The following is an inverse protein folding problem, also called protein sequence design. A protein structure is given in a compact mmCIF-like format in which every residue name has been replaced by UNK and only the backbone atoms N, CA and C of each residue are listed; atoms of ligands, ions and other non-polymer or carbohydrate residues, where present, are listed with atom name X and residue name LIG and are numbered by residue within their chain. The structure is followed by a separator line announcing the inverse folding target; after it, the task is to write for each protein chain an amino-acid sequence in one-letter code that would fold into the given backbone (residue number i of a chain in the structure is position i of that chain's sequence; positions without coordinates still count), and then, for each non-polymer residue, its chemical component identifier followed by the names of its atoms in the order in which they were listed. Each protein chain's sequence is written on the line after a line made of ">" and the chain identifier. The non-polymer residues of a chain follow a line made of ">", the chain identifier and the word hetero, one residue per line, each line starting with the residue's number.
data_IF_638753242385
#
_entry.id   IF_638753242385
#
_cell.length_a   1.000
_cell.length_b   1.000
_cell.length_c   1.000
_cell.angle_alpha   90.00
_cell.angle_beta   90.00
_cell.angle_gamma   90.00
#
_symmetry.space_group_name_H-M   'P 1'
#
loop_
_entity.id
_entity.type
_entity.pdbx_description
1 polymer ?
#
# COMPACT_ATOMS: atom_id res chain seq x y z
N UNK A 1 12.41 15.39 25.35
CA UNK A 1 11.44 15.57 26.44
C UNK A 1 12.29 15.87 27.90
N UNK A 2 11.65 16.77 28.56
CA UNK A 2 12.95 17.28 29.71
C UNK A 2 12.85 16.80 31.10
N UNK A 3 12.59 15.53 31.00
CA UNK A 3 12.52 15.18 32.26
C UNK A 3 12.30 13.42 31.88
N UNK A 4 12.40 12.24 33.31
CA UNK A 4 11.89 11.34 32.56
C UNK A 4 10.56 10.59 33.10
N UNK A 5 9.97 9.57 33.22
CA UNK A 5 8.24 8.66 33.23
C UNK A 5 8.35 9.03 34.60
N UNK A 6 9.41 8.95 35.99
CA UNK A 6 9.09 8.94 37.02
C UNK A 6 9.26 10.21 37.25
N UNK A 7 9.48 11.25 36.96
CA UNK A 7 9.74 12.80 36.86
C UNK A 7 8.18 12.77 36.94
N UNK A 8 7.72 12.77 36.41
CA UNK A 8 6.34 13.17 35.07
C UNK A 8 5.55 12.26 36.50
N UNK A 9 5.36 11.44 36.18
CA UNK A 9 4.23 10.98 37.06
C UNK A 9 4.37 11.28 38.50
N UNK A 10 5.04 12.11 38.86
CA UNK A 10 5.66 12.08 40.46
C UNK A 10 4.52 13.99 40.37
N UNK A 11 4.67 14.91 39.00
CA UNK A 11 4.25 16.18 39.05
C UNK A 11 2.80 15.86 38.53
N UNK A 12 2.09 15.13 37.76
CA UNK A 12 0.97 14.83 36.99
C UNK A 12 0.18 13.95 38.13
N UNK A 13 -1.29 14.45 37.92
CA UNK A 13 -2.46 13.99 38.61
C UNK A 13 -2.44 12.48 37.94
N UNK A 14 -3.12 11.73 38.42
CA UNK A 14 -3.70 10.53 37.46
C UNK A 14 -5.25 11.30 36.77
N UNK A 15 -5.48 12.08 36.99
CA UNK A 15 -6.89 12.79 36.37
C UNK A 15 -6.58 13.35 34.98
N UNK A 16 -5.42 14.32 35.12
CA UNK A 16 -4.56 14.86 34.24
C UNK A 16 -4.47 14.06 33.05
N UNK A 17 -3.35 12.69 33.31
CA UNK A 17 -2.78 11.68 32.55
C UNK A 17 -4.16 10.97 31.62
N UNK A 18 -5.56 11.12 32.47
CA UNK A 18 -6.17 10.54 31.80
C UNK A 18 -7.04 11.30 31.14
N UNK A 19 -6.82 12.49 31.61
CA UNK A 19 -7.11 13.62 30.12
C UNK A 19 -6.56 14.00 28.87
N UNK A 20 -5.09 13.29 28.96
CA UNK A 20 -4.50 13.41 28.18
C UNK A 20 -4.42 12.03 27.45
N UNK A 21 -4.48 10.72 27.67
CA UNK A 21 -5.20 9.31 26.80
C UNK A 21 -6.63 9.61 26.35
N UNK A 22 -7.14 10.43 26.90
CA UNK A 22 -8.88 10.64 25.86
C UNK A 22 -8.55 11.26 25.34
N UNK A 23 -7.76 12.83 24.97
CA UNK A 23 -7.19 13.38 23.92
C UNK A 23 -6.56 12.88 23.11
N UNK A 24 -5.62 12.05 23.75
CA UNK A 24 -4.88 11.12 22.28
C UNK A 24 -5.85 10.30 21.79
N UNK A 25 -6.88 9.47 22.42
CA UNK A 25 -8.10 8.92 21.23
C UNK A 25 -8.97 9.80 20.42
N UNK A 26 -9.18 11.12 20.94
CA UNK A 26 -9.55 11.80 19.81
C UNK A 26 -8.85 12.39 18.59
N UNK A 27 -7.72 12.31 18.88
CA UNK A 27 -6.45 13.54 18.22
C UNK A 27 -5.47 12.41 18.41
N UNK A 28 -4.37 11.58 18.00
CA UNK A 28 -3.53 11.00 18.14
C UNK A 28 -2.10 11.87 17.66
N UNK A 29 -1.65 12.30 18.87
CA UNK A 29 -0.36 12.73 18.47
C UNK A 29 0.59 12.63 17.24
N UNK A 30 0.74 13.78 16.04
CA UNK A 30 1.30 13.17 14.84
C UNK A 30 0.33 12.79 14.04
N UNK A 31 1.22 12.96 12.70
CA UNK A 31 0.60 12.69 11.41
C UNK A 31 0.20 11.45 11.18
N UNK A 32 -0.88 10.97 11.27
CA UNK A 32 -1.33 9.17 11.07
C UNK A 32 -1.17 8.80 9.20
N UNK A 33 -0.46 9.96 8.52
CA UNK A 33 -0.37 10.00 7.05
C UNK A 33 0.81 10.48 6.59
N UNK A 34 2.11 10.62 7.77
CA UNK A 34 3.18 11.54 7.74
C UNK A 34 4.13 10.63 6.51
N UNK A 35 3.85 9.58 6.38
CA UNK A 35 4.54 8.02 4.97
C UNK A 35 4.02 8.52 4.26
N UNK A 36 2.72 8.98 3.95
CA UNK A 36 2.18 9.25 2.94
C UNK A 36 3.48 10.64 2.37
N UNK A 37 2.88 11.51 3.09
CA UNK A 37 3.57 12.68 2.71
C UNK A 37 5.21 12.73 2.50
N UNK A 38 5.58 11.79 2.96
CA UNK A 38 7.34 11.76 2.93
C UNK A 38 7.33 10.93 1.43
N UNK A 39 6.64 9.72 1.74
CA UNK A 39 6.78 9.16 -0.49
C UNK A 39 6.23 10.04 -1.24
N UNK A 40 5.41 10.72 -1.17
CA UNK A 40 5.06 11.72 -2.35
C UNK A 40 6.32 12.63 -2.39
N UNK A 41 7.29 12.94 -1.10
CA UNK A 41 8.30 13.98 -1.71
C UNK A 41 9.37 13.23 -2.24
N UNK A 42 9.78 11.89 -1.26
CA UNK A 42 10.52 11.07 -2.35
C UNK A 42 10.65 10.72 -3.63
N UNK A 43 9.12 10.33 -3.87
CA UNK A 43 8.75 10.02 -5.33
C UNK A 43 9.01 11.35 -6.42
N UNK A 44 8.71 12.30 -5.71
CA UNK A 44 8.72 13.83 -6.96
C UNK A 44 10.03 13.81 -6.90
N UNK A 45 11.17 13.54 -6.18
CA UNK A 45 12.81 13.59 -6.20
C UNK A 45 13.49 12.71 -7.29
N UNK A 46 13.13 11.50 -6.98
CA UNK A 46 12.95 10.66 -8.23
C UNK A 46 12.85 11.16 -9.33
N UNK A 47 11.38 11.24 -9.59
CA UNK A 47 11.02 11.61 -10.80
C UNK A 47 11.88 12.86 -11.50
N UNK A 48 11.87 13.77 -10.64
CA UNK A 48 12.65 14.73 -11.11
C UNK A 48 14.15 14.32 -11.53
N UNK A 49 14.86 13.30 -11.27
CA UNK A 49 16.51 12.91 -11.36
C UNK A 49 16.04 11.48 -12.45
N UNK A 50 14.55 11.07 -12.97
CA UNK A 50 14.54 10.13 -13.86
C UNK A 50 15.06 10.55 -14.77
N UNK A 51 15.80 9.44 -15.56
CA UNK A 51 16.06 8.97 -17.02
C UNK A 51 14.90 8.29 -17.69
N UNK A 52 13.90 9.09 -18.68
CA UNK A 52 13.51 8.21 -19.05
C UNK A 52 13.98 7.09 -20.48
N UNK A 53 15.63 7.62 -20.52
CA UNK A 53 15.80 6.30 -21.30
C UNK A 53 16.19 5.17 -20.85
N UNK A 54 16.86 5.11 -19.17
CA UNK A 54 16.86 4.15 -18.61
C UNK A 54 15.40 3.45 -17.57
N UNK A 55 14.87 4.12 -17.07
CA UNK A 55 13.31 3.98 -16.90
C UNK A 55 12.36 4.61 -17.42
N UNK A 56 11.95 4.05 -18.51
CA UNK A 56 10.47 4.52 -19.51
C UNK A 56 9.37 4.82 -17.90
N UNK A 57 8.99 3.88 -17.38
CA UNK A 57 8.06 4.24 -16.77
C UNK A 57 8.11 5.18 -15.40
N UNK A 58 7.47 5.94 -14.95
CA UNK A 58 7.29 6.74 -13.64
C UNK A 58 7.39 6.03 -12.96
N UNK A 59 7.60 6.43 -11.62
CA UNK A 59 7.70 5.89 -10.19
C UNK A 59 6.28 6.15 -9.49
N UNK A 60 6.07 4.43 -9.35
CA UNK A 60 4.41 4.81 -8.29
C UNK A 60 4.43 5.18 -7.26
N UNK A 61 3.82 5.69 -6.45
CA UNK A 61 3.69 6.16 -4.90
C UNK A 61 3.72 4.82 -4.12
N UNK A 62 3.25 3.63 -4.49
CA UNK A 62 3.74 2.36 -3.70
C UNK A 62 4.78 1.89 -3.11
N UNK A 63 5.93 2.43 -4.67
CA UNK A 63 7.64 1.90 -4.20
C UNK A 63 8.03 2.78 -2.85
N UNK A 64 7.49 3.92 -2.76
CA UNK A 64 8.28 4.57 -1.41
C UNK A 64 7.57 4.57 -0.40
N UNK A 65 6.45 3.48 -0.60
CA UNK A 65 5.53 3.03 1.37
C UNK A 65 6.38 2.21 1.97
N UNK A 66 6.53 2.10 2.96
CA UNK A 66 7.03 0.46 4.14
C UNK A 66 6.09 -0.24 3.86
N UNK A 67 6.24 -1.37 3.97
CA UNK A 67 5.80 -2.70 4.28
C UNK A 67 5.81 -2.91 5.10
N UNK A 68 5.19 -3.15 6.52
CA UNK A 68 4.97 -3.47 7.63
C UNK A 68 4.69 -5.15 7.37
N UNK A 69 5.15 -5.94 7.41
CA UNK A 69 5.00 -7.49 7.36
C UNK A 69 5.49 -8.19 6.78
N UNK A 70 5.85 -9.54 6.98
CA UNK A 70 6.86 -9.53 6.07
C UNK A 70 6.11 -11.11 4.26
N UNK A 71 5.47 -9.92 3.95
CA UNK A 71 5.63 -10.21 2.46
C UNK A 71 6.35 -8.80 1.46
N UNK A 72 7.59 -9.88 1.29
CA UNK A 72 8.25 -9.20 -0.08
C UNK A 72 7.17 -9.68 -1.27
N UNK A 73 6.72 -8.69 -1.62
CA UNK A 73 5.75 -9.03 -2.77
C UNK A 73 6.27 -9.17 -4.26
N UNK A 74 7.03 -10.15 -4.25
CA UNK A 74 7.84 -10.58 -5.31
C UNK A 74 6.68 -10.34 -6.77
N UNK A 75 6.62 -8.72 -6.89
CA UNK A 75 6.11 -8.72 -8.11
C UNK A 75 6.27 -8.49 -9.23
N UNK A 76 7.13 -9.45 -9.80
CA UNK A 76 7.19 -9.63 -11.53
C UNK A 76 6.01 -10.30 -11.90
N UNK A 77 5.32 -9.42 -12.85
CA UNK A 77 4.63 -10.02 -14.35
C UNK A 77 2.84 -9.52 -13.30
N UNK A 78 2.67 -8.30 -13.09
CA UNK A 78 1.44 -8.32 -13.77
C UNK A 78 1.30 -8.36 -15.48
N UNK A 79 1.06 -9.84 -15.94
CA UNK A 79 0.91 -9.67 -16.95
C UNK A 79 -0.48 -8.95 -17.35
N UNK A 80 -0.24 -7.41 -18.44
CA UNK A 80 -1.21 -6.98 -19.34
C UNK A 80 -2.07 -8.07 -19.53
N UNK A 81 -3.86 -8.22 -19.29
CA UNK A 81 -4.44 -8.97 -19.99
C UNK A 81 -4.74 -7.95 -21.29
N UNK A 82 -3.96 -7.99 -22.41
CA UNK A 82 -3.85 -7.50 -23.24
C UNK A 82 -4.21 -8.60 -24.04
N UNK A 83 -5.43 -9.06 -24.71
CA UNK A 83 -5.86 -10.22 -26.03
C UNK A 83 -5.52 -11.04 -25.93
N UNK A 84 -6.04 -11.99 -24.99
CA UNK A 84 -6.47 -13.91 -25.27
C UNK A 84 -7.05 -13.33 -26.92
N UNK A 85 -6.16 -14.34 -27.65
CA UNK A 85 -6.01 -14.72 -29.05
C UNK A 85 -7.83 -15.42 -29.05
N UNK A 86 -8.15 -14.64 -30.71
CA UNK A 86 -9.52 -15.45 -30.78
C UNK A 86 -9.41 -16.87 -30.17
N UNK A 87 -8.12 -17.87 -30.56
CA UNK A 87 -8.53 -19.06 -30.49
C UNK A 87 -8.49 -19.36 -28.87
N UNK A 88 -7.57 -18.61 -28.37
CA UNK A 88 -7.85 -18.70 -26.35
C UNK A 88 -9.00 -18.10 -25.51
N UNK A 89 -9.49 -17.86 -26.16
CA UNK A 89 -10.71 -17.27 -26.00
C UNK A 89 -11.59 -18.41 -26.46
N UNK A 90 -11.94 -18.91 -27.62
CA UNK A 90 -13.03 -20.08 -27.46
C UNK A 90 -11.88 -21.77 -27.00
N UNK A 91 -10.99 -21.69 -26.85
CA UNK A 91 -10.10 -22.52 -25.65
C UNK A 91 -10.77 -22.41 -24.44
N UNK A 92 -11.21 -21.42 -23.86
CA UNK A 92 -11.72 -20.84 -22.60
C UNK A 92 -13.34 -21.14 -22.48
N UNK A 93 -13.95 -20.42 -23.16
CA UNK A 93 -15.50 -20.68 -23.68
C UNK A 93 -15.56 -22.38 -24.05
N UNK A 94 -14.58 -23.20 -24.48
CA UNK A 94 -14.89 -24.66 -24.75
C UNK A 94 -15.25 -25.44 -23.23
N UNK A 95 -13.30 -25.11 -22.65
CA UNK A 95 -13.90 -25.80 -21.24
C UNK A 95 -14.84 -25.00 -20.10
N UNK A 96 -15.10 -23.93 -20.44
CA UNK A 96 -16.73 -23.67 -19.08
C UNK A 96 -17.48 -24.41 -20.10
N UNK A 97 -17.55 -24.80 -20.47
CA UNK A 97 -18.93 -25.33 -21.69
C UNK A 97 -18.66 -26.62 -21.16
N UNK A 98 -17.83 -27.64 -21.00
CA UNK A 98 -17.54 -29.04 -20.79
C UNK A 98 -17.82 -28.49 -19.17
N UNK A 99 -16.92 -27.57 -18.26
CA UNK A 99 -16.75 -27.82 -17.09
C UNK A 99 -18.76 -27.73 -16.27
N UNK A 100 -19.26 -26.89 -16.63
CA UNK A 100 -20.77 -26.63 -16.73
C UNK A 100 -21.66 -27.33 -17.56
N UNK A 101 -21.27 -28.51 -18.42
CA UNK A 101 -22.22 -29.65 -18.67
C UNK A 101 -23.19 -29.30 -20.01
N UNK A 102 -22.85 -28.07 -20.97
CA UNK A 102 -23.66 -27.81 -21.54
C UNK A 102 -23.33 -28.20 -23.11
N UNK A 103 -24.45 -28.87 -23.61
CA UNK A 103 -24.05 -30.00 -25.04
C UNK A 103 -23.45 -28.65 -25.72
N UNK A 104 -22.88 -29.22 -26.70
CA UNK A 104 -22.12 -28.71 -27.83
C UNK A 104 -23.35 -28.68 -29.49
N UNK A 105 -23.64 -27.30 -29.62
CA UNK A 105 -24.79 -27.60 -30.51
C UNK A 105 -23.50 -26.86 -31.94
N UNK A 106 -23.47 -27.99 -32.63
CA UNK A 106 -23.16 -28.16 -33.82
C UNK A 106 -23.87 -28.70 -34.61
#
# INVERSE_FOLDING_TARGET
>A
MGCTVDELLRRISSRELTEWMAYYGLNPFGDKRGDIQAAIISRTMAEIHRSSKKRPEPYRLDEFMLSFGGEQQDRRDVVEVDELSPAAQRAWLEMLNATFGGKDLR
#
